data_IF_665830262654
#
_entry.id   IF_665830262654
#
_cell.length_a   1.000
_cell.length_b   1.000
_cell.length_c   1.000
_cell.angle_alpha   90.00
_cell.angle_beta   90.00
_cell.angle_gamma   90.00
#
_symmetry.space_group_name_H-M   'P 1'
#
loop_
_entity.id
_entity.type
_entity.pdbx_description
1 polymer ?
#
# COMPACT_ATOMS: atom_id res chain seq x y z
N UNK A 1 -11.83 40.87 -60.21
CA UNK A 1 -11.91 39.52 -59.55
C UNK A 1 -10.95 40.17 -58.58
N UNK A 2 -11.15 40.23 -57.22
CA UNK A 2 -10.10 39.94 -55.91
C UNK A 2 -10.79 38.87 -54.87
N UNK A 3 -10.07 37.50 -55.06
CA UNK A 3 -10.27 37.01 -54.08
C UNK A 3 -9.08 36.79 -52.68
N UNK A 4 -9.05 37.32 -51.94
CA UNK A 4 -9.31 37.15 -50.45
C UNK A 4 -7.75 36.01 -50.39
N UNK A 5 -6.91 36.32 -49.86
CA UNK A 5 -5.86 35.70 -49.65
C UNK A 5 -5.54 35.97 -47.63
N UNK A 6 -6.75 35.26 -47.22
CA UNK A 6 -7.01 35.47 -45.51
C UNK A 6 -7.80 34.06 -45.45
N UNK A 7 -7.04 32.42 -45.35
CA UNK A 7 -7.76 31.47 -45.05
C UNK A 7 -6.74 30.42 -45.07
N UNK A 8 -5.49 30.08 -45.70
CA UNK A 8 -4.50 28.86 -45.43
C UNK A 8 -4.09 29.18 -44.03
N UNK A 9 -3.71 30.05 -43.10
CA UNK A 9 -2.82 29.98 -42.08
C UNK A 9 -3.47 29.52 -41.15
N UNK A 10 -5.09 30.39 -40.86
CA UNK A 10 -5.63 30.01 -39.57
C UNK A 10 -6.45 28.90 -39.30
N UNK A 11 -6.45 28.11 -40.52
CA UNK A 11 -7.18 26.93 -40.15
C UNK A 11 -6.34 25.75 -39.87
N UNK A 12 -4.82 26.07 -40.60
CA UNK A 12 -3.96 25.23 -40.15
C UNK A 12 -3.28 24.96 -38.49
N UNK A 13 -3.47 26.79 -37.81
CA UNK A 13 -2.76 26.59 -36.93
C UNK A 13 -3.86 26.11 -35.50
N UNK A 14 -5.13 26.54 -35.96
CA UNK A 14 -6.08 25.71 -35.57
C UNK A 14 -6.50 23.97 -34.99
N UNK A 15 -6.32 23.23 -35.99
CA UNK A 15 -5.90 21.98 -36.45
C UNK A 15 -4.73 21.33 -35.45
N UNK A 16 -3.52 22.16 -35.31
CA UNK A 16 -3.04 21.75 -34.79
C UNK A 16 -2.45 21.48 -33.40
N UNK A 17 -3.05 22.67 -32.78
CA UNK A 17 -3.65 23.40 -31.01
C UNK A 17 -4.53 22.35 -31.17
N UNK A 18 -5.31 21.68 -31.90
CA UNK A 18 -6.49 20.92 -31.06
C UNK A 18 -5.94 19.59 -30.95
N UNK A 19 -5.28 18.76 -31.88
CA UNK A 19 -4.50 17.35 -31.38
C UNK A 19 -3.19 17.43 -30.47
N UNK A 20 -2.43 18.51 -30.27
CA UNK A 20 -1.25 18.38 -29.28
C UNK A 20 -2.60 18.81 -27.66
N UNK A 21 -3.03 19.75 -28.15
CA UNK A 21 -4.25 19.74 -26.12
C UNK A 21 -5.33 18.24 -26.01
N UNK A 22 -5.46 17.79 -27.19
CA UNK A 22 -5.88 16.60 -26.82
C UNK A 22 -4.97 14.92 -26.44
N UNK A 23 -3.58 15.15 -26.60
CA UNK A 23 -3.36 14.27 -26.69
C UNK A 23 -2.15 14.23 -25.38
N UNK A 24 -2.50 15.32 -24.27
CA UNK A 24 -2.50 15.68 -23.04
C UNK A 24 -2.93 15.17 -22.18
N UNK A 25 -4.47 15.00 -22.38
CA UNK A 25 -5.46 14.91 -21.88
C UNK A 25 -5.86 13.10 -21.48
N UNK A 26 -5.15 12.05 -22.47
CA UNK A 26 -5.44 10.84 -22.52
C UNK A 26 -4.55 9.69 -21.90
N UNK A 27 -3.42 10.38 -21.74
CA UNK A 27 -2.20 9.64 -20.57
C UNK A 27 -2.45 10.14 -19.51
N UNK A 28 -2.29 10.04 -18.39
CA UNK A 28 -2.40 9.69 -17.08
C UNK A 28 -0.99 8.74 -17.06
N UNK A 29 0.51 9.41 -16.28
CA UNK A 29 1.47 8.46 -16.78
C UNK A 29 1.41 7.31 -15.78
N UNK A 30 1.59 6.18 -16.34
CA UNK A 30 1.64 4.80 -15.79
C UNK A 30 2.26 5.21 -14.74
N UNK A 31 3.40 5.58 -14.09
CA UNK A 31 3.43 6.18 -12.60
C UNK A 31 3.03 6.39 -11.68
N UNK A 32 1.79 6.95 -12.19
CA UNK A 32 0.63 7.64 -10.83
C UNK A 32 -0.53 6.34 -10.83
N UNK A 33 -0.93 5.37 -11.46
CA UNK A 33 -1.80 4.30 -11.89
C UNK A 33 -0.85 3.36 -11.03
N UNK A 34 0.19 3.04 -11.12
CA UNK A 34 1.43 2.00 -10.83
C UNK A 34 1.38 1.89 -9.00
N UNK A 35 1.56 3.19 -8.75
CA UNK A 35 1.56 3.68 -7.36
C UNK A 35 0.41 3.09 -6.58
N UNK A 36 -0.63 3.51 -6.95
CA UNK A 36 -1.91 3.63 -6.29
C UNK A 36 -2.09 1.77 -6.35
N UNK A 37 -2.35 1.07 -7.23
CA UNK A 37 -2.29 -0.02 -7.46
C UNK A 37 -1.19 -1.09 -6.20
N UNK A 38 0.29 -0.48 -6.03
CA UNK A 38 0.64 -0.71 -5.00
C UNK A 38 0.36 -0.50 -3.49
N UNK A 39 -0.29 0.71 -3.35
CA UNK A 39 -0.94 0.78 -1.84
C UNK A 39 -1.83 0.28 -1.49
N UNK A 40 -3.10 0.08 -2.89
CA UNK A 40 -4.35 -0.76 -2.57
C UNK A 40 -4.26 -1.89 -2.22
N UNK A 41 -2.75 -3.06 -2.96
CA UNK A 41 -2.58 -4.17 -2.70
C UNK A 41 -2.39 -4.56 -1.16
N UNK A 42 -1.39 -3.44 -0.58
CA UNK A 42 -0.86 -3.57 0.63
C UNK A 42 -2.00 -3.29 1.37
N UNK A 43 -2.85 -2.39 1.49
CA UNK A 43 -4.14 -2.14 1.77
C UNK A 43 -5.05 -3.83 1.88
N UNK A 44 -5.38 -4.00 1.14
CA UNK A 44 -5.89 -5.26 0.78
C UNK A 44 -5.41 -6.58 1.07
N UNK A 45 -3.81 -6.87 1.43
CA UNK A 45 -3.22 -7.62 2.06
C UNK A 45 -2.72 -7.45 3.73
N UNK A 46 -3.14 -6.01 4.44
CA UNK A 46 -3.21 -5.68 5.32
C UNK A 46 -4.06 -6.97 6.27
N UNK A 47 -3.13 -7.87 7.50
CA UNK A 47 -3.07 -8.59 8.22
C UNK A 47 -5.08 -7.94 9.47
N UNK A 48 -4.60 -6.88 9.97
CA UNK A 48 -5.75 -6.39 10.46
C UNK A 48 -7.05 -6.00 9.68
N UNK A 49 -7.02 -6.01 8.12
CA UNK A 49 -7.96 -5.56 8.10
C UNK A 49 -9.47 -6.62 8.19
N UNK A 50 -10.46 -6.46 8.76
CA UNK A 50 -11.23 -6.93 8.72
C UNK A 50 -11.90 -8.25 7.36
N UNK A 51 -12.06 -8.08 6.73
CA UNK A 51 -11.80 -8.24 4.84
C UNK A 51 -11.46 -9.56 5.16
N UNK A 52 -9.79 -9.83 5.68
CA UNK A 52 -8.62 -10.56 5.75
C UNK A 52 -8.74 -11.35 6.71
N UNK A 53 -9.98 -11.34 7.65
CA UNK A 53 -9.87 -12.14 9.31
C UNK A 53 -9.60 -13.76 8.68
N UNK A 54 -10.04 -14.10 7.64
CA UNK A 54 -10.26 -15.94 7.32
C UNK A 54 -9.16 -16.06 6.01
N UNK A 55 -8.16 -14.92 5.44
CA UNK A 55 -6.94 -15.06 4.56
C UNK A 55 -6.48 -16.16 4.99
N UNK A 56 -5.94 -17.36 4.72
CA UNK A 56 -5.27 -18.79 4.92
C UNK A 56 -3.51 -17.59 4.98
N UNK A 57 -3.40 -16.89 4.56
CA UNK A 57 -1.87 -16.00 4.59
C UNK A 57 -2.08 -15.30 5.76
N UNK A 58 -2.98 -14.67 6.34
CA UNK A 58 -3.03 -13.96 7.93
C UNK A 58 -3.13 -15.12 8.91
N UNK A 59 -1.78 -14.48 9.58
CA UNK A 59 -1.27 -14.75 10.84
C UNK A 59 -2.53 -14.78 12.25
N UNK A 60 -3.34 -13.57 11.98
CA UNK A 60 -4.60 -13.93 13.03
C UNK A 60 -5.96 -14.89 12.27
N UNK A 61 -5.56 -15.64 11.32
CA UNK A 61 -6.55 -16.19 10.79
C UNK A 61 -6.56 -17.04 12.36
N UNK A 62 -8.08 -17.55 12.13
CA UNK A 62 -8.39 -18.42 13.64
C UNK A 62 -8.26 -19.81 13.71
N UNK A 63 -8.42 -20.42 11.89
CA UNK A 63 -8.02 -21.82 11.56
C UNK A 63 -6.38 -21.99 11.73
N UNK A 64 -5.89 -20.75 11.32
CA UNK A 64 -4.57 -21.04 11.62
C UNK A 64 -3.53 -21.35 12.59
N UNK A 65 -3.90 -20.61 13.57
CA UNK A 65 -3.87 -20.70 14.85
C UNK A 65 -2.88 -21.59 15.52
N UNK A 66 -3.25 -22.93 15.32
CA UNK A 66 -2.64 -24.08 15.46
C UNK A 66 -1.36 -24.94 14.70
N UNK A 67 -1.28 -23.78 13.58
CA UNK A 67 -0.31 -24.64 12.45
C UNK A 67 1.28 -24.02 13.17
N UNK A 68 2.29 -25.12 12.52
CA UNK A 68 3.39 -24.87 13.39
C UNK A 68 4.32 -23.73 12.63
N UNK A 69 3.82 -23.12 11.66
CA UNK A 69 4.40 -22.14 11.21
C UNK A 69 3.89 -20.72 11.34
N UNK A 70 2.86 -20.77 12.24
CA UNK A 70 2.10 -19.67 12.72
C UNK A 70 3.25 -19.12 14.11
N UNK A 71 3.68 -17.73 14.13
CA UNK A 71 3.87 -17.36 15.05
C UNK A 71 3.25 -17.01 16.48
N UNK A 72 1.90 -17.00 16.23
CA UNK A 72 1.46 -16.83 17.30
C UNK A 72 0.58 -18.50 17.51
N UNK A 73 1.20 -19.31 17.02
CA UNK A 73 1.18 -20.62 18.17
C UNK A 73 1.66 -20.55 18.86
N UNK A 74 0.91 -21.87 20.22
CA UNK A 74 1.33 -21.58 21.51
C UNK A 74 2.67 -22.20 21.99
N UNK A 75 2.78 -23.35 20.78
CA UNK A 75 4.24 -24.11 20.66
C UNK A 75 5.72 -22.88 20.10
N UNK A 76 4.99 -21.53 19.46
CA UNK A 76 6.23 -21.00 18.76
C UNK A 76 6.19 -19.71 20.22
N UNK A 77 5.25 -19.63 20.81
CA UNK A 77 6.05 -18.55 21.47
C UNK A 77 6.93 -18.76 22.40
N UNK A 78 7.67 -19.87 22.72
CA UNK A 78 9.02 -19.71 23.52
C UNK A 78 10.01 -20.04 22.49
N UNK A 79 9.72 -19.91 21.19
CA UNK A 79 11.14 -19.64 20.23
C UNK A 79 11.85 -18.80 20.37
N UNK A 80 13.28 -18.45 20.76
CA UNK A 80 13.94 -17.41 21.05
C UNK A 80 13.94 -16.31 19.99
N UNK A 81 13.41 -16.89 18.46
CA UNK A 81 13.31 -16.16 17.40
C UNK A 81 11.71 -15.22 17.01
N UNK A 82 10.51 -15.72 17.88
CA UNK A 82 9.66 -15.19 17.85
C UNK A 82 9.17 -14.04 18.56
N UNK A 83 8.99 -13.25 17.64
CA UNK A 83 8.68 -11.47 17.92
C UNK A 83 7.53 -11.65 19.15
N UNK A 84 6.50 -12.42 19.46
CA UNK A 84 5.30 -12.26 20.02
C UNK A 84 6.23 -13.32 21.59
N UNK A 85 6.89 -13.64 21.62
CA UNK A 85 7.35 -14.78 22.61
C UNK A 85 7.92 -13.47 23.75
N UNK A 86 7.58 -14.08 24.84
CA UNK A 86 8.19 -13.06 26.29
C UNK A 86 9.39 -12.52 26.26
N UNK A 87 10.60 -12.74 25.70
CA UNK A 87 12.13 -12.34 25.94
C UNK A 87 11.33 -11.09 24.82
N UNK A 88 11.39 -11.59 23.59
CA UNK A 88 11.78 -10.63 22.66
C UNK A 88 10.44 -9.67 22.64
N UNK A 89 9.35 -9.35 22.98
CA UNK A 89 8.17 -8.54 22.75
C UNK A 89 8.78 -7.58 23.97
N UNK A 90 9.25 -7.05 24.49
CA UNK A 90 9.95 -6.16 25.22
C UNK A 90 11.42 -5.77 24.71
N UNK A 91 11.70 -6.60 23.47
CA UNK A 91 13.05 -5.74 22.58
C UNK A 91 12.65 -4.30 22.31
N UNK A 92 13.36 -2.88 22.69
CA UNK A 92 13.50 -1.96 21.99
C UNK A 92 13.28 -2.10 20.85
N UNK A 93 14.02 -2.89 19.62
CA UNK A 93 14.19 -2.87 18.35
C UNK A 93 12.88 -3.84 17.58
N UNK A 94 12.04 -4.34 18.61
CA UNK A 94 10.56 -5.13 18.33
C UNK A 94 9.35 -4.08 18.10
N UNK A 95 8.72 -4.53 16.66
CA UNK A 95 8.16 -3.45 16.58
C UNK A 95 6.50 -3.57 17.22
N UNK A 96 6.09 -4.81 18.15
CA UNK A 96 5.44 -5.39 18.53
C UNK A 96 5.77 -4.83 20.36
N UNK A 97 6.88 -4.28 20.38
CA UNK A 97 7.25 -3.68 22.07
C UNK A 97 5.90 -2.59 21.87
N UNK A 98 5.35 -2.90 23.75
CA UNK A 98 4.23 -1.97 23.92
C UNK A 98 4.90 -0.56 24.20
N UNK A 99 6.06 0.21 24.07
CA UNK A 99 6.24 1.42 23.52
C UNK A 99 6.87 1.92 22.53
N UNK A 100 6.78 0.88 21.55
CA UNK A 100 6.89 0.78 20.33
C UNK A 100 5.72 1.04 19.63
N UNK A 101 4.35 0.50 20.00
CA UNK A 101 3.11 0.87 19.35
C UNK A 101 2.58 2.01 19.75
N UNK A 102 2.62 2.66 20.37
CA UNK A 102 2.62 4.65 20.36
C UNK A 102 3.61 5.33 19.83
N UNK A 103 4.51 4.72 19.18
CA UNK A 103 5.32 5.83 18.66
C UNK A 103 4.76 6.08 16.88
N UNK A 104 4.16 7.09 16.62
CA UNK A 104 3.32 7.41 15.51
C UNK A 104 4.58 6.90 13.95
N UNK A 105 5.53 7.06 14.28
CA UNK A 105 6.50 6.23 12.99
C UNK A 105 6.67 4.69 13.32
N UNK A 106 5.88 4.08 14.10
CA UNK A 106 5.78 2.29 14.23
C UNK A 106 3.97 2.20 13.12
N UNK A 107 4.88 1.29 12.00
CA UNK A 107 2.96 1.03 11.39
C UNK A 107 2.41 0.15 12.24
N UNK A 108 2.81 -0.61 12.58
CA UNK A 108 1.70 -1.56 14.13
C UNK A 108 0.88 -0.35 15.00
N UNK A 109 1.03 1.05 14.68
CA UNK A 109 0.91 1.92 15.50
C UNK A 109 -1.13 2.06 15.74
N UNK A 110 -1.74 2.63 16.86
CA UNK A 110 -3.62 2.41 16.82
C UNK A 110 -3.69 3.45 15.53
N UNK A 111 -3.05 4.63 14.85
CA UNK A 111 -2.91 5.48 14.25
C UNK A 111 -3.23 4.90 12.84
N UNK A 112 -2.01 3.96 12.69
CA UNK A 112 -1.40 3.33 11.13
C UNK A 112 -2.23 2.42 10.87
N UNK A 113 -2.46 1.25 11.87
CA UNK A 113 -3.55 0.17 11.66
C UNK A 113 -4.41 -0.25 10.30
N UNK A 114 -5.10 1.06 10.52
CA UNK A 114 -6.16 1.44 8.88
C UNK A 114 -5.84 2.67 8.48
N UNK A 115 -4.57 2.97 8.38
CA UNK A 115 -3.98 4.49 7.58
C UNK A 115 -4.02 3.94 6.05
N UNK A 116 -4.50 3.98 4.85
CA UNK A 116 -4.33 3.22 3.89
C UNK A 116 -2.49 3.84 2.98
N UNK A 117 -2.36 4.96 3.61
CA UNK A 117 -0.76 5.56 2.76
C UNK A 117 0.58 5.26 3.38
N UNK A 118 -0.24 4.27 5.03
CA UNK A 118 1.09 3.52 5.91
C UNK A 118 1.01 2.50 5.63
N UNK A 119 1.51 1.68 4.33
CA UNK A 119 1.79 -0.21 3.84
C UNK A 119 2.39 -0.62 5.16
N UNK A 120 1.95 -1.37 6.07
CA UNK A 120 2.67 -2.44 6.44
C UNK A 120 3.87 -3.20 5.66
N UNK A 121 4.41 -2.24 5.53
CA UNK A 121 5.42 -3.65 4.67
C UNK A 121 6.00 -4.46 5.44
N UNK A 122 6.14 -5.61 4.89
CA UNK A 122 7.23 -6.52 5.83
C UNK A 122 8.20 -6.07 6.52
N UNK A 123 8.30 -5.82 7.62
CA UNK A 123 9.89 -5.96 8.54
C UNK A 123 11.21 -6.33 7.76
N UNK A 124 11.80 -6.09 7.98
CA UNK A 124 12.73 -6.65 6.91
C UNK A 124 13.77 -7.20 7.84
#
# INVERSE_FOLDING_TARGET
MRRDRISSGFLRAFSIGMTLGLVCLLSAPPAVQAQDAGYYYYYKKNPYNAANKYDPENPYNPASRYNRDNPLNPANLYDPRNPFGPVNRYDPGNPYNPANLYNPQNPLSPANLYNPHIPLKPLP
#
